data_IF_530523103624
#
_entry.id   IF_530523103624
#
_cell.length_a   1.000
_cell.length_b   1.000
_cell.length_c   1.000
_cell.angle_alpha   90.00
_cell.angle_beta   90.00
_cell.angle_gamma   90.00
#
_symmetry.space_group_name_H-M   'P 1'
#
loop_
_entity.id
_entity.type
_entity.pdbx_description
1 polymer ?
#
# COMPACT_ATOMS: atom_id res chain seq x y z
N UNK A 1 0.35 7.11 2.14
CA UNK A 1 0.73 6.40 1.07
C UNK A 1 1.75 4.85 1.77
N UNK A 2 1.12 4.31 0.83
CA UNK A 2 1.99 2.52 0.98
C UNK A 2 2.47 2.35 -0.36
N UNK A 3 3.57 1.50 0.14
CA UNK A 3 4.44 0.73 -1.21
C UNK A 3 4.21 -0.39 -0.98
N UNK A 4 4.61 -1.53 -2.28
CA UNK A 4 4.43 -3.14 -2.12
C UNK A 4 6.00 -2.95 -2.81
N UNK A 5 7.01 -3.95 -1.88
CA UNK A 5 8.19 -4.37 -2.58
C UNK A 5 7.77 -5.80 -3.93
N UNK A 6 8.46 -5.67 -5.01
CA UNK A 6 8.48 -6.80 -5.86
C UNK A 6 9.37 -7.44 -5.90
N UNK A 7 10.53 -6.96 -5.49
CA UNK A 7 11.76 -7.66 -5.26
C UNK A 7 12.65 -7.01 -4.33
N UNK A 8 13.41 -7.59 -3.80
CA UNK A 8 14.78 -7.24 -2.88
C UNK A 8 15.03 -5.89 -2.35
N UNK A 9 14.69 -5.32 -1.67
CA UNK A 9 14.70 -3.85 -1.53
C UNK A 9 15.97 -3.19 -0.74
N UNK A 10 16.51 -4.02 0.14
CA UNK A 10 17.60 -3.82 1.50
C UNK A 10 17.84 -2.11 1.53
N UNK A 11 18.27 -1.62 0.38
CA UNK A 11 18.41 0.44 0.33
C UNK A 11 17.30 0.78 1.18
N UNK A 12 16.12 0.38 1.41
CA UNK A 12 15.43 0.99 1.77
C UNK A 12 15.67 0.97 3.55
N UNK A 13 16.15 -0.26 4.26
CA UNK A 13 15.68 -0.52 5.78
C UNK A 13 16.24 0.45 5.81
N UNK A 14 15.69 1.03 7.17
CA UNK A 14 15.79 1.92 8.23
C UNK A 14 14.89 3.24 7.85
N UNK A 15 14.94 3.40 6.68
CA UNK A 15 14.22 4.73 5.89
C UNK A 15 12.74 4.40 5.77
N UNK A 16 12.45 3.06 5.82
CA UNK A 16 10.60 3.20 5.72
C UNK A 16 10.15 1.69 6.73
N UNK A 17 8.86 2.38 7.44
CA UNK A 17 8.64 1.17 8.10
C UNK A 17 7.77 0.41 7.47
N UNK A 18 8.56 -0.98 7.53
CA UNK A 18 7.73 -1.98 7.28
C UNK A 18 6.59 -2.46 8.40
N UNK A 19 5.19 -2.15 7.48
CA UNK A 19 4.39 -2.88 8.50
C UNK A 19 3.33 -4.29 7.97
N UNK A 20 3.86 -4.55 6.86
CA UNK A 20 2.84 -5.99 6.45
C UNK A 20 3.84 -6.36 5.12
N UNK A 21 3.30 -8.02 5.04
CA UNK A 21 3.86 -8.79 3.44
C UNK A 21 2.69 -9.28 3.08
N UNK A 22 3.28 -9.17 1.45
CA UNK A 22 2.11 -10.08 0.57
C UNK A 22 2.12 -11.67 1.19
N UNK A 23 1.02 -12.46 0.96
CA UNK A 23 0.86 -13.37 1.74
C UNK A 23 0.88 -14.60 0.42
N UNK A 24 -0.15 -13.90 -0.24
CA UNK A 24 -0.42 -14.45 -1.86
C UNK A 24 -0.83 -13.43 -2.32
N UNK A 25 -0.83 -13.54 -4.04
CA UNK A 25 -0.86 -12.91 -5.22
C UNK A 25 0.45 -12.08 -5.74
N UNK A 26 1.75 -12.45 -4.93
CA UNK A 26 3.20 -11.66 -5.54
C UNK A 26 2.95 -11.47 -6.86
N UNK A 27 2.61 -12.89 -7.63
CA UNK A 27 2.63 -12.80 -9.24
C UNK A 27 2.06 -11.27 -10.02
N UNK A 28 0.59 -11.14 -9.02
CA UNK A 28 -0.09 -9.83 -9.61
C UNK A 28 0.54 -8.82 -9.26
N UNK A 29 0.86 -8.33 -8.04
CA UNK A 29 2.12 -7.70 -8.07
C UNK A 29 3.05 -7.32 -9.15
N UNK A 30 3.62 -8.62 -9.49
CA UNK A 30 4.91 -8.54 -10.24
C UNK A 30 4.09 -8.16 -12.15
N UNK A 31 3.04 -8.36 -12.03
CA UNK A 31 2.07 -8.32 -13.31
C UNK A 31 1.94 -6.33 -13.31
N UNK A 32 1.60 -5.88 -11.85
CA UNK A 32 1.45 -4.73 -11.86
C UNK A 32 2.33 -3.84 -12.01
N UNK A 33 3.78 -4.22 -11.40
CA UNK A 33 5.22 -3.79 -11.62
C UNK A 33 4.96 -3.74 -13.05
N UNK A 34 5.18 -4.43 -14.02
CA UNK A 34 5.63 -4.60 -15.19
C UNK A 34 4.98 -3.87 -16.70
N UNK A 35 3.73 -3.55 -15.97
CA UNK A 35 2.54 -2.47 -17.12
C UNK A 35 3.59 -1.58 -17.65
N UNK A 36 3.06 -1.30 -18.98
CA UNK A 36 3.74 -0.08 -19.69
C UNK A 36 3.61 1.29 -18.84
N UNK A 37 4.66 1.77 -18.51
CA UNK A 37 4.49 3.27 -18.02
C UNK A 37 5.28 4.46 -19.40
N UNK A 38 5.06 5.52 -18.52
CA UNK A 38 5.30 6.86 -19.23
C UNK A 38 6.40 7.40 -19.00
N UNK A 39 6.88 8.33 -18.99
CA UNK A 39 8.52 8.97 -18.59
C UNK A 39 8.66 9.29 -17.27
N UNK A 40 7.42 9.14 -16.77
CA UNK A 40 7.39 9.14 -14.74
C UNK A 40 7.22 8.59 -14.00
N UNK A 41 7.46 6.85 -14.56
CA UNK A 41 6.96 5.99 -14.34
C UNK A 41 5.22 5.79 -14.38
N UNK A 42 4.63 6.47 -14.55
CA UNK A 42 2.89 6.31 -14.09
C UNK A 42 2.70 5.10 -15.00
N UNK A 43 2.19 4.30 -14.76
CA UNK A 43 0.93 3.52 -15.70
C UNK A 43 0.22 4.04 -16.42
N UNK A 44 0.05 3.32 -17.98
CA UNK A 44 -0.68 4.06 -19.12
C UNK A 44 -2.04 3.69 -18.88
N UNK A 45 -2.20 2.15 -18.47
CA UNK A 45 -3.24 2.17 -17.89
C UNK A 45 -3.72 2.38 -16.18
N UNK A 46 -4.52 2.72 -15.51
CA UNK A 46 -4.58 2.63 -14.75
C UNK A 46 -4.76 1.50 -13.31
N UNK A 47 -4.12 1.22 -12.68
CA UNK A 47 -4.07 0.12 -11.80
C UNK A 47 -4.91 0.38 -10.29
N UNK A 48 -5.78 0.39 -10.03
CA UNK A 48 -7.12 0.68 -8.71
C UNK A 48 -7.38 -0.21 -8.06
N UNK A 49 -7.23 -0.38 -6.83
CA UNK A 49 -8.00 -0.92 -5.49
C UNK A 49 -9.22 -0.69 -6.23
N UNK A 50 -10.24 -1.93 -6.28
CA UNK A 50 -11.41 -1.80 -6.69
C UNK A 50 -12.54 -2.13 -5.03
N UNK A 51 -11.74 -2.59 -4.06
CA UNK A 51 -12.25 -2.99 -2.54
C UNK A 51 -11.14 -3.49 -1.68
N UNK A 52 -11.55 -3.21 -0.69
CA UNK A 52 -10.24 -3.67 0.26
C UNK A 52 -11.55 -4.15 1.60
N UNK A 53 -11.06 -5.57 1.75
CA UNK A 53 -11.37 -6.05 3.48
C UNK A 53 -10.46 -6.78 4.36
N UNK A 54 -10.92 -6.34 5.61
CA UNK A 54 -9.92 -6.35 6.65
C UNK A 54 -10.53 -7.95 7.37
N UNK A 55 -9.99 -8.71 7.21
CA UNK A 55 -10.00 -10.10 8.35
C UNK A 55 -10.00 -9.67 10.06
N UNK A 56 -10.07 -8.65 10.74
CA UNK A 56 -10.07 -8.86 11.84
C UNK A 56 -9.49 -10.58 12.91
N UNK A 57 -9.88 -11.14 12.32
CA UNK A 57 -9.03 -12.73 12.70
C UNK A 57 -9.96 -12.82 14.40
N UNK A 58 -11.34 -12.48 14.20
CA UNK A 58 -12.00 -12.09 15.35
C UNK A 58 -11.95 -10.93 16.60
N UNK A 59 -11.09 -10.47 16.25
CA UNK A 59 -10.71 -9.23 17.36
C UNK A 59 -11.71 -8.04 16.89
N UNK A 60 -11.86 -7.37 17.88
CA UNK A 60 -12.66 -5.97 17.66
C UNK A 60 -11.87 -5.35 17.53
N UNK A 61 -11.79 -3.59 16.85
CA UNK A 61 -11.01 -2.80 16.79
C UNK A 61 -12.16 -1.53 17.19
N UNK A 62 -11.57 -0.43 18.00
CA UNK A 62 -12.76 0.05 18.10
C UNK A 62 -12.63 1.39 17.47
N UNK A 63 -13.42 2.20 17.09
CA UNK A 63 -13.45 3.48 16.15
C UNK A 63 -11.88 4.27 16.23
N UNK A 64 -11.03 4.84 15.38
CA UNK A 64 -9.97 5.01 15.45
C UNK A 64 -9.81 6.62 16.39
N UNK A 65 -8.91 7.21 17.26
CA UNK A 65 -8.69 8.51 18.04
C UNK A 65 -8.79 9.29 16.95
N UNK A 66 -10.08 9.85 16.58
CA UNK A 66 -9.17 11.42 15.52
C UNK A 66 -9.18 11.95 16.27
N UNK A 67 -7.71 12.45 16.52
CA UNK A 67 -6.73 13.89 16.59
C UNK A 67 -7.66 15.13 15.95
N UNK A 68 -8.28 15.93 16.68
CA UNK A 68 -8.48 17.49 16.56
C UNK A 68 -7.49 18.03 15.01
N UNK A 69 -8.23 18.40 14.02
CA UNK A 69 -6.78 19.29 13.23
C UNK A 69 -6.14 20.08 13.80
N UNK A 70 -5.16 20.32 13.98
CA UNK A 70 -4.37 21.38 14.98
C UNK A 70 -4.55 22.77 14.30
N UNK A 71 -4.78 21.90 12.58
CA UNK A 71 -5.15 23.53 11.74
C UNK A 71 -6.36 23.69 11.18
N UNK A 72 -7.61 22.96 12.04
CA UNK A 72 -8.71 23.35 11.91
C UNK A 72 -9.03 23.40 10.57
N UNK A 73 -8.96 22.02 9.35
CA UNK A 73 -8.88 22.00 7.86
C UNK A 73 -10.02 21.04 7.45
N UNK A 74 -10.80 20.63 8.88
CA UNK A 74 -12.19 19.83 8.32
C UNK A 74 -12.97 20.35 9.45
#
# INVERSE_FOLDING_TARGET
QFFIMHEDGEFLDGQYAAFGKVLEGMDVVDKIAAVKTDGSDRPLSEQKIASIRVDTKGEEYPEPDKLRDPYGRF
#
